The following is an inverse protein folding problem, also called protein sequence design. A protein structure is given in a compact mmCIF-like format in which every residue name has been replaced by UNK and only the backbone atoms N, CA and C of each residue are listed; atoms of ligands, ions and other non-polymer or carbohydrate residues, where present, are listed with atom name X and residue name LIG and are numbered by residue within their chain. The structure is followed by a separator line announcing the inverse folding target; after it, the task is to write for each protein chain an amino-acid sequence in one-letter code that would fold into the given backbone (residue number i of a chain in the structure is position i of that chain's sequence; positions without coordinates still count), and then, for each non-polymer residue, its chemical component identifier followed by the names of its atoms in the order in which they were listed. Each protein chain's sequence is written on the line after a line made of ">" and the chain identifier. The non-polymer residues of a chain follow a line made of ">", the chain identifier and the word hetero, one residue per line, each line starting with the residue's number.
data_IF_702809591948
#
_entry.id   IF_702809591948
#
_cell.length_a   1.000
_cell.length_b   1.000
_cell.length_c   1.000
_cell.angle_alpha   90.00
_cell.angle_beta   90.00
_cell.angle_gamma   90.00
#
_symmetry.space_group_name_H-M   'P 1'
#
loop_
_entity.id
_entity.type
_entity.pdbx_description
1 polymer ?
#
# COMPACT_ATOMS: atom_id res chain seq x y z
N UNK A 1 -12.55 -13.27 30.22
CA UNK A 1 -11.48 -12.81 29.14
C UNK A 1 -11.30 -14.26 27.91
N UNK A 2 -11.57 -13.47 26.95
CA UNK A 2 -11.30 -14.29 25.69
C UNK A 2 -9.70 -14.42 25.48
N UNK A 3 -9.46 -15.86 24.78
CA UNK A 3 -8.30 -15.91 24.27
C UNK A 3 -8.22 -15.53 22.74
N UNK A 4 -6.95 -15.30 22.32
CA UNK A 4 -6.86 -15.15 20.77
C UNK A 4 -7.27 -15.80 19.64
N UNK A 5 -7.41 -17.23 19.67
CA UNK A 5 -8.04 -18.18 19.04
C UNK A 5 -9.77 -18.12 19.07
N UNK A 6 -10.36 -17.60 20.53
CA UNK A 6 -11.96 -17.55 19.82
C UNK A 6 -12.18 -16.30 19.94
N UNK A 7 -11.86 -15.31 20.09
CA UNK A 7 -11.27 -13.95 19.19
C UNK A 7 -11.66 -13.99 17.76
N UNK A 8 -10.53 -14.46 16.95
CA UNK A 8 -10.53 -14.89 15.67
C UNK A 8 -11.57 -16.24 15.08
N UNK A 9 -11.58 -16.83 16.11
CA UNK A 9 -12.99 -17.64 15.70
C UNK A 9 -14.51 -16.96 15.81
N UNK A 10 -14.27 -15.91 16.52
CA UNK A 10 -15.96 -15.25 16.58
C UNK A 10 -15.60 -14.10 15.53
N UNK A 11 -14.56 -13.77 14.86
CA UNK A 11 -15.04 -12.96 13.86
C UNK A 11 -14.94 -13.15 12.54
N UNK A 12 -14.14 -14.46 12.31
CA UNK A 12 -14.41 -15.12 11.18
C UNK A 12 -15.82 -16.25 11.40
N UNK A 13 -16.36 -16.37 11.87
CA UNK A 13 -17.81 -17.01 12.21
C UNK A 13 -18.68 -16.14 11.56
N UNK A 14 -18.48 -14.15 12.74
CA UNK A 14 -19.32 -13.56 12.50
C UNK A 14 -19.49 -13.42 10.77
N UNK A 15 -17.77 -12.72 10.42
CA UNK A 15 -17.97 -12.89 8.63
C UNK A 15 -18.85 -14.05 7.63
N UNK A 16 -18.59 -15.15 8.00
CA UNK A 16 -19.09 -16.34 7.72
C UNK A 16 -20.64 -16.33 7.35
N UNK A 17 -21.09 -16.19 8.47
CA UNK A 17 -22.82 -16.10 8.84
C UNK A 17 -23.43 -15.02 7.66
N UNK A 18 -22.73 -13.86 7.79
CA UNK A 18 -22.88 -12.49 7.15
C UNK A 18 -23.01 -12.69 5.95
N UNK A 19 -21.82 -13.57 5.16
CA UNK A 19 -22.10 -13.99 3.63
C UNK A 19 -23.08 -14.75 3.17
N UNK A 20 -22.99 -16.17 4.44
CA UNK A 20 -24.46 -16.69 3.77
C UNK A 20 -25.26 -15.88 3.90
N UNK A 21 -25.72 -15.07 4.62
CA UNK A 21 -27.03 -14.43 4.83
C UNK A 21 -27.37 -13.54 4.02
N UNK A 22 -26.26 -12.31 3.56
CA UNK A 22 -26.63 -11.13 2.85
C UNK A 22 -26.03 -11.31 1.47
N UNK A 23 -25.79 -12.50 0.87
CA UNK A 23 -25.20 -12.41 -0.36
C UNK A 23 -25.71 -11.32 -1.30
N UNK A 24 -27.11 -11.40 -1.15
CA UNK A 24 -28.46 -9.99 -2.17
C UNK A 24 -28.04 -8.45 -1.85
N UNK A 25 -27.66 -8.92 -0.71
CA UNK A 25 -26.87 -7.23 0.21
C UNK A 25 -26.20 -6.53 0.38
N UNK A 26 -25.38 -6.74 -0.74
CA UNK A 26 -23.92 -6.23 -0.64
C UNK A 26 -23.10 -5.11 -0.21
N UNK A 27 -24.27 -4.07 -0.16
CA UNK A 27 -23.57 -2.43 0.77
C UNK A 27 -23.88 -2.83 2.57
N UNK A 28 -25.00 -3.87 3.21
CA UNK A 28 -24.88 -4.42 4.44
C UNK A 28 -23.85 -5.18 4.56
N UNK A 29 -24.21 -6.20 3.98
CA UNK A 29 -22.84 -7.23 4.28
C UNK A 29 -21.42 -6.74 4.00
N UNK A 30 -21.45 -5.81 3.40
CA UNK A 30 -19.88 -5.16 3.20
C UNK A 30 -19.87 -4.15 4.74
N UNK A 31 -20.77 -3.84 4.84
CA UNK A 31 -20.66 -2.54 5.94
C UNK A 31 -20.51 -3.75 7.73
N UNK A 32 -21.02 -4.68 7.52
CA UNK A 32 -21.30 -5.61 8.72
C UNK A 32 -19.64 -6.70 8.66
N UNK A 33 -18.87 -7.12 7.45
CA UNK A 33 -17.65 -7.50 7.37
C UNK A 33 -16.89 -6.26 7.97
N UNK A 34 -16.87 -5.71 7.18
CA UNK A 34 -15.65 -4.33 7.58
C UNK A 34 -15.54 -4.25 9.37
N UNK A 35 -17.21 -4.07 9.97
CA UNK A 35 -17.19 -4.33 11.32
C UNK A 35 -16.39 -5.38 12.33
N UNK A 36 -16.24 -6.29 11.45
CA UNK A 36 -15.03 -7.12 12.24
C UNK A 36 -13.59 -7.31 12.09
N UNK A 37 -13.40 -6.60 10.73
CA UNK A 37 -12.09 -6.90 10.45
C UNK A 37 -11.21 -6.41 11.27
N UNK A 38 -11.18 -5.31 11.78
CA UNK A 38 -10.56 -5.29 13.37
C UNK A 38 -9.91 -6.05 14.09
N UNK A 39 -11.41 -6.45 15.05
CA UNK A 39 -11.11 -7.91 15.44
C UNK A 39 -10.74 -9.02 15.16
N UNK A 40 -10.56 -9.43 13.77
CA UNK A 40 -9.89 -10.66 12.98
C UNK A 40 -8.40 -10.06 13.33
N UNK A 41 -7.52 -8.83 12.53
CA UNK A 41 -6.71 -8.44 12.76
C UNK A 41 -5.68 -8.78 13.74
N UNK A 42 -6.50 -8.02 14.91
CA UNK A 42 -5.67 -7.81 16.07
C UNK A 42 -5.78 -8.86 16.76
N UNK A 43 -6.64 -10.24 16.74
CA UNK A 43 -6.81 -11.28 17.00
C UNK A 43 -5.45 -12.06 16.52
N UNK A 44 -5.18 -12.44 14.96
CA UNK A 44 -4.48 -12.92 14.02
C UNK A 44 -2.77 -12.09 14.57
N UNK A 45 -3.22 -11.14 15.31
CA UNK A 45 -1.82 -10.26 15.76
C UNK A 45 -1.05 -11.01 16.69
N UNK A 46 -2.30 -10.75 17.74
CA UNK A 46 -2.04 -11.09 19.18
C UNK A 46 -1.00 -12.97 18.97
N UNK A 47 -1.81 -13.52 18.72
CA UNK A 47 -1.61 -15.35 18.22
C UNK A 47 -0.14 -15.54 17.31
N UNK A 48 0.17 -14.57 16.42
CA UNK A 48 1.50 -14.50 15.46
C UNK A 48 2.58 -14.17 16.51
N UNK A 49 2.61 -13.08 17.65
CA UNK A 49 3.65 -12.52 18.60
C UNK A 49 3.77 -13.25 19.63
N UNK A 50 2.61 -14.32 19.96
CA UNK A 50 2.87 -14.84 21.22
C UNK A 50 2.77 -16.66 20.70
N UNK A 51 3.02 -17.06 19.47
CA UNK A 51 3.04 -18.59 18.90
C UNK A 51 1.60 -19.08 20.17
N UNK A 52 0.80 -18.53 20.42
CA UNK A 52 0.10 -19.69 21.76
C UNK A 52 -1.70 -19.38 20.86
N UNK A 53 -2.34 -20.13 20.62
CA UNK A 53 -3.63 -19.46 20.75
C UNK A 53 -4.42 -19.60 21.85
N UNK A 54 -3.61 -20.10 23.05
CA UNK A 54 -4.72 -20.23 24.16
C UNK A 54 -4.27 -18.61 25.06
N UNK A 55 -3.12 -17.67 24.38
CA UNK A 55 -2.43 -16.01 24.68
C UNK A 55 -4.26 -15.60 25.21
N UNK A 56 -4.21 -14.93 26.35
CA UNK A 56 -5.49 -13.84 26.42
C UNK A 56 -5.20 -12.83 25.45
N UNK A 57 -6.23 -11.96 25.10
CA UNK A 57 -6.61 -11.27 24.26
C UNK A 57 -7.24 -10.01 25.13
N UNK A 58 -6.04 -9.21 25.15
CA UNK A 58 -6.46 -7.80 25.75
C UNK A 58 -5.82 -6.39 25.11
N UNK A 59 -5.64 -5.47 25.80
CA UNK A 59 -5.72 -4.25 25.12
C UNK A 59 -3.50 -4.22 25.54
N UNK A 60 -3.50 -4.97 25.93
CA UNK A 60 -1.49 -5.07 26.47
C UNK A 60 -1.27 -5.67 25.33
N UNK A 61 -1.83 -6.94 25.21
CA UNK A 61 -0.80 -7.88 23.91
C UNK A 61 -1.45 -7.24 22.94
N UNK A 62 -2.38 -6.63 22.35
CA UNK A 62 -2.76 -6.03 20.99
C UNK A 62 -1.55 -5.32 21.06
N UNK A 63 -1.07 -3.94 22.32
CA UNK A 63 -0.47 -3.44 22.00
C UNK A 63 1.02 -3.30 21.80
N UNK A 64 1.48 -5.19 22.26
CA UNK A 64 2.15 -5.49 21.98
C UNK A 64 2.86 -6.11 21.27
N UNK A 65 1.84 -6.85 20.22
CA UNK A 65 1.25 -7.53 19.10
C UNK A 65 1.53 -6.60 17.60
N UNK A 66 1.51 -5.51 17.67
CA UNK A 66 1.10 -4.84 16.25
C UNK A 66 2.58 -4.29 16.17
N UNK A 67 3.20 -3.52 16.95
CA UNK A 67 5.10 -3.69 16.56
C UNK A 67 5.62 -4.70 15.99
N UNK A 68 5.32 -5.88 16.62
CA UNK A 68 5.86 -7.14 16.15
C UNK A 68 5.59 -7.49 14.49
N UNK A 69 4.65 -7.53 14.39
CA UNK A 69 3.76 -7.61 13.06
C UNK A 69 4.36 -6.62 11.85
N UNK A 70 4.95 -5.22 12.63
CA UNK A 70 5.04 -4.42 12.07
C UNK A 70 6.71 -4.77 11.58
N UNK A 71 6.95 -5.46 12.29
CA UNK A 71 9.20 -5.44 12.35
C UNK A 71 8.62 -6.63 11.30
N UNK A 72 8.01 -7.42 11.23
CA UNK A 72 8.49 -8.35 10.57
C UNK A 72 7.90 -8.89 9.15
N UNK A 73 8.67 -8.77 8.30
CA UNK A 73 7.90 -8.59 6.46
C UNK A 73 7.37 -9.65 6.18
N UNK A 74 6.74 -10.85 6.62
CA UNK A 74 5.97 -11.76 6.14
C UNK A 74 4.71 -11.54 7.07
N UNK A 75 4.80 -10.69 7.93
CA UNK A 75 3.54 -9.79 8.75
C UNK A 75 3.48 -8.73 8.54
N UNK A 76 4.33 -7.37 7.46
CA UNK A 76 3.97 -6.37 7.24
C UNK A 76 2.32 -6.11 6.56
N UNK A 77 1.73 -7.17 6.18
CA UNK A 77 0.75 -7.07 5.47
C UNK A 77 -0.30 -6.61 6.44
N UNK A 78 -0.57 -7.43 7.37
CA UNK A 78 -1.50 -7.48 8.60
C UNK A 78 -1.24 -6.14 9.18
N UNK A 79 -0.35 -5.17 9.90
CA UNK A 79 0.43 -4.15 10.36
C UNK A 79 -0.53 -2.72 9.47
N UNK A 80 0.04 -2.85 7.80
CA UNK A 80 -0.88 -2.28 7.05
C UNK A 80 -2.42 -1.96 7.21
N UNK A 81 -2.69 -3.38 7.27
CA UNK A 81 -3.93 -3.49 7.34
C UNK A 81 -4.82 -3.00 8.58
N UNK A 82 -4.21 -3.56 9.81
CA UNK A 82 -4.63 -2.43 10.84
C UNK A 82 -4.54 -1.00 10.77
N UNK A 83 -3.51 -0.27 10.32
CA UNK A 83 -3.63 1.19 9.80
C UNK A 83 -4.51 1.41 9.39
N UNK A 84 -4.83 1.06 8.30
CA UNK A 84 -6.12 1.32 7.08
C UNK A 84 -7.11 1.00 7.63
N UNK A 85 -7.80 0.16 8.52
CA UNK A 85 -9.35 -0.04 9.06
C UNK A 85 -9.02 0.85 10.30
N UNK A 86 -8.11 1.37 11.16
CA UNK A 86 -7.94 2.59 11.80
C UNK A 86 -8.51 3.65 11.43
N UNK A 87 -8.18 4.34 9.93
CA UNK A 87 -8.39 5.61 9.40
C UNK A 87 -9.47 5.17 8.59
N UNK A 88 -10.62 3.79 8.28
CA UNK A 88 -11.13 4.06 7.73
C UNK A 88 -12.42 4.43 8.25
N UNK A 89 -12.80 3.74 9.39
CA UNK A 89 -13.71 3.50 10.27
C UNK A 89 -14.17 4.65 10.93
N UNK A 90 -13.10 5.40 10.94
CA UNK A 90 -13.29 7.61 11.77
C UNK A 90 -13.99 7.90 10.55
N UNK A 91 -14.05 7.63 9.40
CA UNK A 91 -13.92 8.78 8.20
C UNK A 91 -14.85 8.35 6.78
N UNK A 92 -15.16 6.82 6.74
CA UNK A 92 -15.49 6.50 5.75
C UNK A 92 -16.97 5.67 5.89
N UNK A 93 -16.73 5.20 6.83
CA UNK A 93 -18.13 3.68 7.27
C UNK A 93 -19.36 5.31 7.24
N UNK A 94 -19.94 4.56 6.09
CA UNK A 94 -21.76 4.95 6.38
C UNK A 94 -22.05 4.68 5.09
N UNK A 95 -21.60 5.17 3.93
CA UNK A 95 -22.45 5.36 2.94
C UNK A 95 -22.13 3.21 2.03
N UNK A 96 -23.03 2.65 1.31
CA UNK A 96 -23.04 1.80 0.92
C UNK A 96 -21.96 1.58 0.29
N UNK A 97 -21.74 2.40 -0.59
CA UNK A 97 -21.49 2.47 -2.17
C UNK A 97 -19.95 2.53 -1.78
N UNK A 98 -19.55 3.11 -0.55
CA UNK A 98 -18.28 3.74 -0.61
C UNK A 98 -18.12 2.49 0.48
N UNK A 99 -18.43 1.54 1.51
CA UNK A 99 -18.44 -0.38 2.08
C UNK A 99 -18.01 -0.56 1.55
N UNK A 100 -18.81 -1.04 -0.05
CA UNK A 100 -19.01 -1.87 -0.76
C UNK A 100 -17.08 -2.09 -1.65
N UNK A 101 -16.90 -0.65 -1.97
CA UNK A 101 -15.45 -0.66 -2.94
C UNK A 101 -14.14 -0.40 -2.07
N UNK A 102 -14.59 -0.58 -0.40
CA UNK A 102 -13.15 -0.52 0.68
C UNK A 102 -13.47 -2.12 1.06
N UNK A 103 -14.52 -2.97 0.48
CA UNK A 103 -14.59 -4.63 0.47
C UNK A 103 -14.48 -5.02 -0.28
N UNK A 104 -13.89 -4.57 -1.56
CA UNK A 104 -13.21 -4.93 -2.30
C UNK A 104 -11.71 -5.28 -2.30
N UNK A 105 -11.29 -3.88 -2.10
CA UNK A 105 -9.88 -3.47 -1.55
C UNK A 105 -9.31 -4.45 -0.38
N UNK A 106 -10.61 -4.87 0.75
CA UNK A 106 -10.20 -5.79 1.93
C UNK A 106 -9.92 -7.33 1.09
N UNK A 107 -10.34 -7.70 0.44
CA UNK A 107 -11.00 -8.75 0.04
C UNK A 107 -10.11 -9.45 0.16
N UNK A 108 -8.19 -9.06 -0.39
CA UNK A 108 -7.55 -9.55 -0.43
C UNK A 108 -6.61 -10.13 0.58
N UNK A 109 -7.14 -9.53 1.49
CA UNK A 109 -6.31 -9.06 2.98
C UNK A 109 -6.92 -10.09 3.75
N UNK A 110 -8.20 -10.57 3.50
CA UNK A 110 -8.55 -11.85 4.50
C UNK A 110 -8.39 -13.21 3.58
N UNK A 111 -7.83 -13.28 2.15
CA UNK A 111 -7.81 -14.49 1.60
C UNK A 111 -5.85 -14.73 1.95
N UNK A 112 -5.31 -13.48 2.04
CA UNK A 112 -4.14 -13.39 2.83
C UNK A 112 -4.01 -13.91 4.53
N UNK A 113 -4.85 -13.39 4.87
CA UNK A 113 -4.84 -13.99 6.68
C UNK A 113 -5.68 -15.54 6.94
N UNK A 114 -6.22 -16.00 5.92
CA UNK A 114 -6.66 -17.21 5.86
C UNK A 114 -5.65 -18.02 5.05
N UNK A 115 -4.88 -18.03 4.52
CA UNK A 115 -3.95 -18.87 3.80
C UNK A 115 -2.76 -18.58 4.98
N UNK A 116 -2.37 -17.30 5.80
CA UNK A 116 -1.08 -17.51 6.93
C UNK A 116 -1.53 -18.25 7.84
N UNK A 117 -2.93 -18.17 8.66
CA UNK A 117 -3.71 -18.98 9.31
C UNK A 117 -3.64 -20.43 9.51
N UNK A 118 -3.66 -20.95 8.04
CA UNK A 118 -3.79 -22.22 7.94
C UNK A 118 -2.39 -22.54 7.77
N UNK A 119 -1.25 -21.72 7.02
CA UNK A 119 -0.08 -22.17 6.79
C UNK A 119 0.90 -22.22 8.07
N UNK A 120 0.54 -21.34 8.65
CA UNK A 120 1.56 -21.05 9.70
C UNK A 120 1.22 -21.14 11.69
N UNK A 121 -0.12 -21.73 11.62
CA UNK A 121 -1.21 -21.74 12.99
C UNK A 121 -1.81 -22.84 12.34
N UNK A 122 -2.18 -24.16 11.64
CA UNK A 122 -2.92 -24.89 10.76
C UNK A 122 -4.81 -24.73 11.21
N UNK A 123 -4.92 -23.43 11.45
CA UNK A 123 -6.41 -22.47 11.48
C UNK A 123 -6.98 -22.25 10.36
N UNK A 124 -8.47 -23.43 10.44
CA UNK A 124 -9.33 -22.84 8.80
C UNK A 124 -10.30 -21.76 9.53
N UNK A 125 -9.94 -20.66 8.49
CA UNK A 125 -10.92 -19.78 8.78
C UNK A 125 -11.66 -19.50 7.90
N UNK A 126 -12.84 -18.58 7.64
CA UNK A 126 -13.11 -17.78 6.11
C UNK A 126 -13.66 -18.72 5.56
N UNK A 127 -14.04 -19.91 5.60
CA UNK A 127 -14.66 -21.31 4.67
C UNK A 127 -15.35 -20.66 3.84
N UNK A 128 -16.15 -19.62 3.51
CA UNK A 128 -17.09 -19.47 2.70
C UNK A 128 -17.04 -18.12 2.08
N UNK A 129 -15.21 -17.76 2.25
CA UNK A 129 -14.90 -16.67 1.73
C UNK A 129 -15.01 -16.10 0.20
N UNK A 130 -15.62 -17.21 -0.65
CA UNK A 130 -15.42 -17.48 -2.07
C UNK A 130 -16.87 -17.24 -2.63
N UNK A 131 -17.98 -17.50 -1.61
CA UNK A 131 -19.53 -16.90 -1.95
C UNK A 131 -19.50 -15.40 -1.86
N UNK A 132 -18.42 -14.92 -1.41
CA UNK A 132 -18.68 -13.06 -1.37
C UNK A 132 -18.66 -12.42 -2.78
N UNK A 133 -19.53 -11.83 -2.89
CA UNK A 133 -20.03 -11.27 -4.59
C UNK A 133 -19.02 -10.51 -4.84
N UNK A 134 -17.69 -10.24 -5.36
CA UNK A 134 -16.81 -10.14 -5.72
C UNK A 134 -16.69 -9.26 -7.17
N UNK A 135 -17.28 -10.14 -8.03
CA UNK A 135 -17.25 -10.18 -9.88
C UNK A 135 -18.57 -10.25 -9.72
N UNK A 136 -19.27 -9.57 -10.57
CA UNK A 136 -20.94 -9.73 -11.01
C UNK A 136 -20.80 -10.74 -12.67
N UNK A 137 -19.68 -10.80 -12.96
CA UNK A 137 -19.39 -11.06 -14.45
C UNK A 137 -19.20 -12.71 -14.67
N UNK A 138 -19.55 -13.69 -14.41
CA UNK A 138 -19.17 -14.85 -14.73
C UNK A 138 -18.16 -15.09 -15.98
N UNK A 139 -18.31 -14.40 -16.96
CA UNK A 139 -18.01 -14.75 -18.43
C UNK A 139 -15.87 -14.62 -18.03
N UNK A 140 -15.60 -13.81 -17.15
CA UNK A 140 -14.56 -13.74 -17.13
C UNK A 140 -13.84 -14.75 -16.08
N UNK A 141 -14.54 -16.03 -15.51
CA UNK A 141 -13.99 -16.65 -14.17
C UNK A 141 -13.07 -17.86 -15.37
N UNK A 142 -13.51 -18.33 -16.57
CA UNK A 142 -12.85 -19.11 -17.10
C UNK A 142 -11.51 -18.68 -17.90
N UNK A 143 -11.83 -16.97 -18.38
CA UNK A 143 -10.56 -16.68 -18.59
C UNK A 143 -9.35 -16.68 -17.46
N UNK A 144 -10.02 -16.23 -16.53
CA UNK A 144 -9.32 -16.38 -15.19
C UNK A 144 -8.24 -17.50 -14.53
N UNK A 145 -9.16 -18.25 -14.80
CA UNK A 145 -8.58 -20.00 -14.19
C UNK A 145 -7.69 -20.56 -15.46
N UNK A 146 -8.02 -20.46 -16.31
CA UNK A 146 -6.91 -20.49 -17.95
C UNK A 146 -5.34 -19.96 -17.14
N UNK A 147 -5.41 -18.70 -17.28
CA UNK A 147 -4.45 -17.98 -17.09
C UNK A 147 -3.54 -18.48 -15.57
N UNK A 148 -4.54 -18.74 -14.51
CA UNK A 148 -3.85 -19.08 -13.47
C UNK A 148 -3.42 -20.72 -13.77
N UNK A 149 -3.69 -21.34 -14.42
CA UNK A 149 -3.27 -22.85 -14.62
C UNK A 149 -2.05 -22.68 -15.65
N UNK A 150 -1.87 -21.69 -16.47
CA UNK A 150 -0.93 -21.66 -17.08
C UNK A 150 0.58 -20.68 -16.06
N UNK A 151 0.16 -20.18 -15.05
CA UNK A 151 1.04 -19.49 -14.51
C UNK A 151 1.59 -20.62 -13.16
N UNK A 152 0.57 -21.53 -12.81
CA UNK A 152 1.30 -22.88 -12.09
C UNK A 152 2.25 -23.97 -12.94
N UNK A 153 1.33 -23.83 -14.53
CA UNK A 153 2.51 -25.34 -15.01
C UNK A 153 3.95 -24.51 -15.08
N UNK A 154 3.89 -23.03 -15.18
CA UNK A 154 5.32 -22.35 -15.69
C UNK A 154 6.10 -22.30 -14.25
N UNK A 155 5.66 -22.66 -13.14
CA UNK A 155 6.56 -22.66 -11.95
C UNK A 155 7.56 -24.39 -12.06
N UNK A 156 6.73 -25.15 -12.87
CA UNK A 156 7.93 -26.09 -12.56
C UNK A 156 8.91 -26.35 -14.24
N UNK A 157 8.58 -25.44 -14.95
CA UNK A 157 10.06 -24.88 -15.91
C UNK A 157 10.74 -24.25 -15.83
N UNK A 158 11.90 -24.69 -16.05
CA UNK A 158 13.56 -23.81 -16.04
C UNK A 158 13.44 -22.78 -17.17
N UNK A 159 13.87 -21.57 -16.04
CA UNK A 159 13.53 -20.59 -17.20
C UNK A 159 14.35 -20.09 -18.50
N UNK A 160 13.51 -20.57 -19.66
CA UNK A 160 14.06 -19.91 -21.08
C UNK A 160 14.39 -18.41 -20.91
N UNK A 161 15.03 -18.19 -22.33
CA UNK A 161 15.20 -16.64 -22.94
C UNK A 161 13.93 -15.76 -21.90
N UNK A 162 14.79 -14.59 -21.18
CA UNK A 162 13.70 -13.76 -20.63
C UNK A 162 14.02 -12.63 -21.12
N UNK A 163 13.69 -11.99 -21.10
CA UNK A 163 13.67 -10.50 -21.59
C UNK A 163 13.45 -9.47 -19.89
N UNK A 164 14.33 -8.96 -19.00
CA UNK A 164 14.21 -8.20 -17.99
C UNK A 164 14.48 -6.33 -18.33
N UNK A 165 13.44 -6.11 -17.93
CA UNK A 165 13.14 -4.35 -18.54
C UNK A 165 12.84 -3.84 -17.75
N UNK A 166 12.88 -2.26 -17.06
CA UNK A 166 12.26 -1.58 -16.13
C UNK A 166 10.83 -0.81 -16.46
N UNK A 167 9.66 -1.32 -15.60
CA UNK A 167 8.78 -0.68 -16.22
C UNK A 167 7.83 0.30 -14.69
N UNK A 168 7.46 1.09 -14.74
CA UNK A 168 6.29 1.97 -14.03
C UNK A 168 5.07 1.34 -13.76
N UNK A 169 4.40 0.68 -12.67
CA UNK A 169 3.45 0.05 -12.34
C UNK A 169 2.32 0.85 -12.17
N UNK A 170 1.57 0.41 -12.83
CA UNK A 170 0.54 1.80 -13.36
C UNK A 170 -0.69 1.26 -12.13
N UNK A 171 -1.07 -0.23 -12.08
CA UNK A 171 -2.11 -0.81 -11.27
C UNK A 171 -1.78 -2.45 -11.14
N UNK A 172 -2.33 -2.77 -9.95
CA UNK A 172 -2.63 -4.35 -9.49
C UNK A 172 -3.16 -4.50 -9.16
N UNK A 173 -4.62 -5.41 -9.94
CA UNK A 173 -5.87 -5.84 -9.54
C UNK A 173 -5.34 -6.92 -9.13
N UNK A 174 -5.71 -7.57 -7.95
CA UNK A 174 -5.96 -8.76 -7.61
C UNK A 174 -7.11 -10.23 -8.33
N UNK A 175 -6.99 -10.97 -8.87
CA UNK A 175 -8.20 -11.65 -9.12
C UNK A 175 -7.99 -13.23 -8.47
N UNK A 176 -8.82 -13.90 -8.83
CA UNK A 176 -9.34 -15.20 -7.50
C UNK A 176 -9.30 -16.35 -8.42
N UNK A 177 -8.59 -17.18 -8.68
CA UNK A 177 -8.81 -18.96 -8.87
C UNK A 177 -8.24 -19.96 -8.30
N UNK A 178 -8.98 -20.93 -8.50
CA UNK A 178 -8.48 -22.62 -7.50
C UNK A 178 -7.93 -21.91 -6.25
N UNK A 179 -8.48 -20.91 -5.39
CA UNK A 179 -8.23 -21.27 -4.08
C UNK A 179 -7.27 -20.07 -3.69
N UNK A 180 -6.10 -19.45 -5.23
CA UNK A 180 -5.24 -19.03 -4.77
C UNK A 180 -5.45 -17.79 -5.32
N UNK A 181 -4.56 -16.55 -4.64
CA UNK A 181 -4.58 -15.27 -5.26
C UNK A 181 -3.47 -14.93 -6.19
N UNK A 182 -4.00 -14.44 -7.31
CA UNK A 182 -3.25 -14.31 -8.54
C UNK A 182 -3.26 -12.40 -8.90
N UNK A 183 -2.39 -11.81 -9.63
CA UNK A 183 -2.71 -10.50 -10.16
C UNK A 183 -2.40 -10.08 -11.52
N UNK A 184 -3.62 -9.33 -11.78
CA UNK A 184 -3.33 -8.49 -12.98
C UNK A 184 -2.78 -7.48 -13.12
N UNK A 185 -1.33 -7.32 -13.79
CA UNK A 185 -0.41 -5.94 -13.62
C UNK A 185 -0.59 -5.48 -14.75
N UNK A 186 -0.96 -4.11 -14.53
CA UNK A 186 -0.92 -2.48 -15.70
C UNK A 186 0.44 -2.51 -15.47
N UNK A 187 1.02 -2.16 -16.93
CA UNK A 187 2.55 -1.59 -16.20
C UNK A 187 2.75 -0.32 -17.73
N UNK A 188 4.06 0.47 -17.72
CA UNK A 188 4.61 0.64 -18.75
C UNK A 188 5.83 1.15 -18.66
N UNK A 189 6.96 1.35 -19.77
CA UNK A 189 8.20 1.43 -19.56
C UNK A 189 8.65 2.81 -18.83
N UNK A 190 9.39 2.30 -18.31
CA UNK A 190 10.22 3.42 -17.13
C UNK A 190 10.91 4.72 -17.72
N UNK A 191 10.36 5.22 -18.93
CA UNK A 191 10.54 6.53 -19.60
C UNK A 191 9.88 7.61 -19.31
N UNK A 192 10.50 8.84 -19.55
CA UNK A 192 10.04 10.38 -19.53
C UNK A 192 9.01 10.93 -19.69
N UNK A 193 8.46 9.78 -21.03
CA UNK A 193 7.24 9.88 -21.51
C UNK A 193 6.07 9.10 -22.23
N UNK A 194 5.46 8.83 -21.74
CA UNK A 194 4.54 7.19 -21.68
C UNK A 194 2.97 8.28 -21.72
N UNK A 195 2.37 7.38 -22.73
CA UNK A 195 1.24 7.55 -23.02
C UNK A 195 0.14 6.43 -22.58
N UNK A 196 -1.80 6.41 -22.59
CA UNK A 196 -1.86 5.58 -21.99
C UNK A 196 -1.87 4.44 -23.26
N UNK A 197 -1.41 4.40 -24.48
CA UNK A 197 -1.60 3.39 -25.12
C UNK A 197 -0.01 2.83 -25.24
N UNK A 198 0.81 3.30 -24.06
CA UNK A 198 2.07 2.47 -24.11
C UNK A 198 1.87 1.25 -22.69
N UNK A 199 0.43 1.13 -22.11
CA UNK A 199 0.16 0.19 -21.10
C UNK A 199 0.32 -1.07 -21.91
N UNK A 200 0.93 -1.93 -20.80
CA UNK A 200 0.94 -3.83 -21.33
C UNK A 200 -0.09 -4.01 -20.22
N UNK A 201 -0.40 -5.45 -20.24
CA UNK A 201 -1.13 -6.38 -19.38
C UNK A 201 -0.49 -7.42 -19.35
N UNK A 202 0.17 -7.85 -17.78
CA UNK A 202 0.69 -9.08 -17.73
C UNK A 202 0.00 -9.92 -16.28
N UNK A 203 0.07 -11.42 -16.51
CA UNK A 203 -0.32 -11.77 -15.04
C UNK A 203 0.89 -12.51 -14.09
N UNK A 204 0.62 -12.38 -12.79
CA UNK A 204 1.59 -13.21 -12.29
C UNK A 204 0.87 -13.76 -10.62
N UNK A 205 1.48 -14.67 -9.58
CA UNK A 205 1.09 -15.11 -8.26
C UNK A 205 2.27 -14.25 -7.51
N UNK A 206 3.24 -13.24 -8.06
CA UNK A 206 3.68 -13.00 -7.40
C UNK A 206 3.04 -11.21 -6.89
N UNK A 207 3.14 -11.40 -5.23
CA UNK A 207 3.04 -10.07 -4.89
C UNK A 207 3.59 -8.79 -5.23
N UNK A 208 3.21 -8.23 -6.61
CA UNK A 208 3.89 -6.89 -6.44
C UNK A 208 3.63 -5.54 -5.90
N UNK A 209 4.56 -4.72 -5.73
CA UNK A 209 4.19 -3.29 -4.90
C UNK A 209 4.14 -2.59 -6.09
N UNK A 210 2.90 -1.50 -6.18
CA UNK A 210 2.62 -0.59 -7.00
C UNK A 210 3.40 0.72 -6.65
N UNK A 211 4.52 0.92 -5.55
CA UNK A 211 4.93 1.98 -5.17
C UNK A 211 6.16 2.39 -5.90
N UNK A 212 6.66 1.54 -6.38
CA UNK A 212 8.18 1.81 -7.04
C UNK A 212 8.10 1.49 -8.55
N UNK A 213 9.04 1.65 -9.17
CA UNK A 213 9.60 1.12 -10.73
C UNK A 213 9.93 0.05 -10.23
N UNK A 214 9.78 -1.15 -10.91
CA UNK A 214 9.83 -2.80 -11.28
C UNK A 214 10.61 -2.76 -12.37
N UNK A 215 12.06 -3.71 -12.25
CA UNK A 215 12.32 -4.09 -13.24
C UNK A 215 11.56 -6.12 -13.02
N UNK A 216 10.60 -5.90 -14.34
CA UNK A 216 10.12 -7.20 -14.23
C UNK A 216 10.58 -8.23 -15.39
N UNK A 217 10.44 -9.62 -15.08
CA UNK A 217 10.93 -10.22 -16.11
C UNK A 217 9.72 -11.03 -16.69
N UNK A 218 9.66 -11.03 -17.98
CA UNK A 218 8.26 -11.15 -18.58
C UNK A 218 8.67 -12.42 -19.74
N UNK A 219 7.66 -13.00 -20.04
CA UNK A 219 7.24 -14.24 -20.91
C UNK A 219 5.72 -13.86 -21.66
N UNK A 220 6.26 -14.54 -23.07
CA UNK A 220 4.50 -14.53 -23.79
C UNK A 220 4.14 -16.28 -23.77
N UNK A 221 3.01 -16.40 -23.49
CA UNK A 221 2.52 -17.85 -23.39
C UNK A 221 0.85 -17.27 -24.31
N UNK A 222 0.28 -18.38 -24.73
CA UNK A 222 -0.98 -18.09 -25.06
C UNK A 222 -2.40 -18.98 -24.58
N UNK A 223 -3.74 -19.07 -24.03
CA UNK A 223 -4.36 -19.28 -23.44
C UNK A 223 -5.66 -19.58 -24.40
N UNK A 224 -6.53 -20.36 -24.41
CA UNK A 224 -7.60 -20.74 -25.17
C UNK A 224 -8.92 -20.98 -24.23
N UNK A 225 -9.76 -19.93 -24.68
CA UNK A 225 -10.76 -19.78 -23.96
C UNK A 225 -12.17 -19.46 -25.14
N UNK A 226 -13.24 -19.98 -24.67
CA UNK A 226 -14.13 -19.93 -25.71
C UNK A 226 -13.54 -20.39 -27.09
N UNK A 227 -12.82 -21.71 -27.22
CA UNK A 227 -12.61 -21.68 -28.55
C UNK A 227 -11.44 -21.16 -29.09
N UNK A 228 -11.11 -20.04 -28.61
CA UNK A 228 -10.05 -18.42 -29.28
C UNK A 228 -8.81 -18.90 -28.74
N UNK A 229 -7.91 -19.00 -29.44
CA UNK A 229 -6.58 -18.56 -28.95
C UNK A 229 -6.35 -17.11 -28.63
N UNK A 230 -5.84 -16.82 -27.70
CA UNK A 230 -5.49 -15.42 -27.38
C UNK A 230 -3.85 -15.18 -26.48
N UNK A 231 -3.15 -14.39 -26.33
CA UNK A 231 -1.55 -14.09 -26.36
C UNK A 231 -1.88 -13.92 -25.02
N UNK A 232 -1.26 -14.01 -24.07
CA UNK A 232 -1.11 -13.36 -22.53
C UNK A 232 0.66 -13.68 -22.38
N UNK A 233 0.82 -12.31 -21.38
CA UNK A 233 2.07 -12.34 -20.50
C UNK A 233 2.27 -12.47 -19.42
N UNK A 234 3.19 -13.25 -18.99
CA UNK A 234 3.12 -13.64 -17.87
C UNK A 234 4.23 -12.88 -16.98
N UNK A 235 4.36 -12.33 -15.70
CA UNK A 235 5.71 -11.93 -15.19
C UNK A 235 6.04 -13.50 -13.93
N UNK A 236 7.73 -13.49 -14.25
CA UNK A 236 7.95 -14.63 -13.90
C UNK A 236 9.23 -14.06 -12.26
N UNK A 237 9.38 -13.33 -12.88
CA UNK A 237 10.42 -12.50 -11.74
C UNK A 237 9.92 -10.67 -11.73
N UNK A 238 10.30 -10.28 -10.31
CA UNK A 238 10.47 -9.00 -9.86
C UNK A 238 11.48 -7.75 -8.89
N UNK A 239 12.22 -7.62 -9.18
CA UNK A 239 12.58 -6.50 -7.99
C UNK A 239 12.23 -4.87 -8.03
N UNK A 240 12.26 -4.22 -7.14
CA UNK A 240 12.61 -2.96 -7.07
C UNK A 240 12.94 -2.19 -7.86
N UNK A 241 13.27 -1.26 -8.43
CA UNK A 241 14.17 -0.42 -9.41
C UNK A 241 13.75 1.00 -9.51
N UNK A 242 14.06 1.55 -8.11
CA UNK A 242 14.25 2.83 -8.20
C UNK A 242 15.23 3.19 -9.89
N UNK A 243 15.09 4.52 -10.32
CA UNK A 243 15.78 5.13 -11.01
C UNK A 243 16.95 5.76 -10.42
N UNK A 244 18.49 5.95 -10.93
CA UNK A 244 19.23 6.68 -10.30
C UNK A 244 19.34 7.98 -10.28
N UNK A 245 18.22 8.54 -11.37
CA UNK A 245 17.89 9.82 -11.37
C UNK A 245 17.05 10.37 -10.31
N UNK A 246 16.35 9.73 -9.88
CA UNK A 246 14.94 9.90 -9.05
C UNK A 246 15.40 9.72 -7.71
N UNK A 247 16.52 8.84 -7.39
CA UNK A 247 17.23 9.15 -6.06
C UNK A 247 18.91 9.90 -6.36
N UNK A 248 19.17 10.91 -7.22
CA UNK A 248 19.50 11.92 -7.45
C UNK A 248 18.46 13.08 -7.15
N UNK A 249 17.49 13.36 -7.88
CA UNK A 249 16.05 14.42 -7.32
C UNK A 249 15.90 14.42 -6.25
N UNK A 250 16.00 13.22 -5.59
CA UNK A 250 15.39 13.22 -4.70
C UNK A 250 16.45 13.97 -2.64
N UNK A 251 17.75 13.42 -3.30
CA UNK A 251 19.09 14.12 -2.53
C UNK A 251 19.29 15.63 -3.07
N UNK A 252 18.65 15.81 -4.30
CA UNK A 252 18.84 17.47 -3.93
C UNK A 252 18.09 18.29 -3.50
N UNK A 253 16.59 17.94 -3.37
CA UNK A 253 15.59 18.41 -2.68
C UNK A 253 16.40 18.43 -1.00
N UNK A 254 17.50 17.75 -0.60
CA UNK A 254 17.76 17.50 1.15
C UNK A 254 19.23 18.36 0.74
N UNK A 255 19.58 19.09 -0.49
CA UNK A 255 20.82 19.77 -0.59
C UNK A 255 21.86 18.77 -0.75
N UNK A 256 21.93 17.75 -1.25
CA UNK A 256 23.08 16.65 -1.75
C UNK A 256 22.98 16.72 -2.71
N UNK A 257 24.76 16.63 -3.65
CA UNK A 257 24.70 16.23 -4.65
C UNK A 257 25.28 14.65 -5.00
N UNK A 258 24.01 13.89 -5.05
CA UNK A 258 24.28 12.23 -5.42
C UNK A 258 24.68 11.92 -6.57
N UNK A 259 25.51 10.86 -6.78
CA UNK A 259 26.06 10.45 -8.18
C UNK A 259 25.88 8.87 -7.64
N UNK A 260 24.27 8.86 -7.39
CA UNK A 260 24.30 7.05 -7.50
C UNK A 260 24.49 6.56 -8.59
N UNK A 261 25.10 5.27 -8.42
CA UNK A 261 25.32 4.39 -9.76
C UNK A 261 24.17 3.01 -9.88
N UNK A 262 23.66 2.33 -10.61
CA UNK A 262 22.76 1.36 -10.65
C UNK A 262 23.84 0.02 -10.28
N UNK A 263 24.69 0.18 -10.45
CA UNK A 263 26.10 -1.40 -9.98
C UNK A 263 26.55 -0.78 -9.07
N UNK A 264 26.26 0.17 -8.33
CA UNK A 264 26.44 0.40 -6.37
C UNK A 264 26.36 -0.62 -6.00
N UNK A 265 27.17 -1.47 -5.01
CA UNK A 265 26.98 -2.31 -3.98
C UNK A 265 25.74 -1.47 -2.94
N UNK A 266 25.29 -0.65 -2.59
CA UNK A 266 24.74 0.44 -1.84
C UNK A 266 23.24 -0.14 -2.55
N UNK A 267 23.11 0.99 -3.66
CA UNK A 267 21.89 0.93 -4.66
C UNK A 267 21.38 -1.06 -4.77
N UNK A 268 22.49 -1.77 -5.15
CA UNK A 268 21.94 -3.14 -4.86
C UNK A 268 21.13 -3.92 -3.71
N UNK A 269 21.78 -3.26 -2.69
CA UNK A 269 21.40 -3.70 -1.02
C UNK A 269 20.22 -3.07 -1.40
N UNK A 270 19.81 -1.52 -1.05
CA UNK A 270 18.66 -0.80 -1.08
C UNK A 270 17.58 -1.67 -1.66
N UNK A 271 17.75 -1.76 -3.06
CA UNK A 271 16.59 -2.45 -4.21
C UNK A 271 16.50 -3.87 -3.42
N UNK A 272 17.01 -4.58 -3.41
CA UNK A 272 17.08 -5.73 -2.45
C UNK A 272 16.13 -5.75 -1.43
N UNK A 273 16.47 -4.88 -0.46
CA UNK A 273 15.82 -4.88 0.78
C UNK A 273 14.67 -4.45 0.21
N UNK A 274 13.95 -3.31 -0.34
CA UNK A 274 12.94 -2.78 -0.56
C UNK A 274 11.57 -4.22 -1.32
N UNK A 275 12.79 -4.62 -1.88
CA UNK A 275 11.51 -6.05 -2.77
C UNK A 275 11.94 -6.88 -1.99
N UNK A 276 12.64 -7.37 -0.52
CA UNK A 276 12.11 -8.64 -0.09
C UNK A 276 11.34 -8.03 1.11
N UNK A 277 11.35 -6.79 2.16
CA UNK A 277 10.49 -6.39 2.72
C UNK A 277 9.27 -6.30 2.66
N UNK A 278 9.03 -6.54 1.38
CA UNK A 278 7.65 -5.64 1.14
C UNK A 278 7.23 -4.34 1.33
N UNK A 279 8.01 -3.68 2.27
CA UNK A 279 8.11 -2.08 2.31
C UNK A 279 8.95 -1.23 1.83
N UNK A 280 7.96 0.03 2.07
CA UNK A 280 8.59 1.53 1.29
C UNK A 280 9.85 2.08 2.12
N UNK A 281 10.20 3.04 1.53
CA UNK A 281 11.26 3.33 2.14
C UNK A 281 10.73 4.88 3.42
N UNK A 282 9.59 4.84 3.34
CA UNK A 282 8.94 5.29 4.63
C UNK A 282 9.13 4.47 5.66
N UNK A 283 9.01 3.12 5.92
CA UNK A 283 9.40 2.65 6.50
C UNK A 283 10.65 2.05 7.27
N UNK A 284 11.06 2.77 6.34
CA UNK A 284 13.27 2.56 6.41
C UNK A 284 13.31 3.00 7.42
N UNK A 285 12.88 5.00 7.22
CA UNK A 285 13.14 5.77 8.04
C UNK A 285 11.80 5.94 9.12
N UNK A 286 11.03 5.31 9.06
CA UNK A 286 10.67 5.21 10.64
C UNK A 286 10.71 4.32 11.64
N UNK A 287 11.89 2.94 11.28
CA UNK A 287 11.68 1.79 12.22
C UNK A 287 12.78 2.47 13.38
N UNK A 288 12.55 1.65 14.63
CA UNK A 288 13.07 1.86 15.53
C UNK A 288 14.54 1.97 15.00
N UNK A 289 15.46 2.67 15.84
CA UNK A 289 16.70 3.03 15.88
C UNK A 289 18.03 1.94 15.74
N UNK A 290 17.55 1.32 16.66
CA UNK A 290 18.58 0.13 16.66
C UNK A 290 18.61 -0.66 15.53
N UNK A 291 17.20 -1.03 14.98
CA UNK A 291 16.88 -1.77 13.38
C UNK A 291 18.05 -0.73 12.54
N UNK A 292 17.48 0.20 12.66
CA UNK A 292 17.95 1.05 11.30
C UNK A 292 19.21 1.18 10.92
N UNK A 293 19.96 0.94 12.06
CA UNK A 293 21.48 1.56 12.23
C UNK A 293 21.94 0.02 12.00
N UNK A 294 21.25 -0.93 12.17
CA UNK A 294 21.96 -2.14 11.79
C UNK A 294 22.03 -2.58 10.28
N UNK A 295 20.65 -2.00 9.86
CA UNK A 295 20.36 -1.85 7.85
C UNK A 295 21.25 -1.17 7.04
N UNK A 296 21.28 0.14 8.12
CA UNK A 296 22.66 1.08 7.64
C UNK A 296 23.72 0.30 7.11
N UNK A 297 24.08 0.08 8.81
CA UNK A 297 25.68 -0.51 8.59
C UNK A 297 26.03 -1.84 7.50
N UNK A 298 24.93 -2.88 7.35
CA UNK A 298 25.17 -3.67 6.24
C UNK A 298 24.80 -2.82 4.78
N UNK A 299 23.94 -2.10 4.76
CA UNK A 299 23.86 -1.55 3.36
C UNK A 299 24.95 -0.61 2.63
N UNK A 300 26.08 0.19 3.72
CA UNK A 300 27.38 0.48 3.62
C UNK A 300 28.82 0.09 3.52
N UNK A 301 28.22 -1.50 4.46
CA UNK A 301 29.73 -2.70 4.80
C UNK A 301 30.92 -2.68 3.67
N UNK A 302 30.15 -2.74 2.45
CA UNK A 302 30.89 -2.48 1.38
C UNK A 302 31.64 -1.25 0.83
N UNK A 303 30.94 -0.15 1.58
CA UNK A 303 30.75 1.31 0.33
C UNK A 303 31.48 2.26 0.72
N UNK A 304 32.83 2.69 0.16
CA UNK A 304 33.48 3.79 0.42
C UNK A 304 32.58 5.62 0.48
N UNK A 305 32.18 5.41 -0.85
CA UNK A 305 31.24 6.85 -0.09
C UNK A 305 29.92 6.35 -0.62
N UNK A 306 28.71 6.40 0.08
CA UNK A 306 27.18 6.35 -0.18
C UNK A 306 26.86 7.23 -0.27
N UNK A 307 26.05 7.01 -1.46
CA UNK A 307 25.12 7.96 -2.02
C UNK A 307 24.25 8.20 -1.99
N UNK A 308 23.31 6.90 -1.31
CA UNK A 308 22.06 7.04 -1.02
C UNK A 308 21.43 7.22 0.58
N UNK A 309 22.18 6.67 1.45
CA UNK A 309 22.13 6.57 2.65
C UNK A 309 22.08 8.04 3.40
N UNK A 310 23.05 8.80 2.74
CA UNK A 310 23.37 10.30 3.55
C UNK A 310 21.45 11.05 3.30
N UNK A 311 20.91 10.79 2.37
CA UNK A 311 19.71 11.61 1.91
C UNK A 311 18.34 10.80 2.82
N UNK A 312 18.71 9.52 3.07
CA UNK A 312 17.85 8.97 4.11
C UNK A 312 17.61 9.09 5.64
N UNK A 313 19.52 9.40 5.50
CA UNK A 313 19.29 9.97 7.01
C UNK A 313 18.96 11.28 6.83
N UNK A 314 19.27 12.28 6.59
CA UNK A 314 18.62 13.67 6.66
C UNK A 314 17.29 13.17 6.60
N UNK A 315 16.29 12.72 6.00
CA UNK A 315 15.09 12.52 5.85
C UNK A 315 14.20 11.89 6.90
N UNK A 316 15.21 11.05 7.69
CA UNK A 316 14.70 10.45 8.78
C UNK A 316 14.68 11.31 9.70
N UNK A 317 15.93 12.17 9.98
CA UNK A 317 16.02 13.30 10.95
C UNK A 317 14.67 14.03 10.74
N UNK A 318 14.68 14.63 9.78
CA UNK A 318 13.57 15.86 9.17
C UNK A 318 12.23 15.22 9.85
N UNK A 319 11.67 13.62 9.31
CA UNK A 319 10.37 12.96 9.72
C UNK A 319 10.33 12.39 11.15
N UNK A 320 11.53 12.37 11.58
CA UNK A 320 11.24 11.89 13.06
C UNK A 320 11.01 12.86 14.24
N UNK A 321 12.01 14.30 13.73
CA UNK A 321 11.31 15.56 14.55
C UNK A 321 10.43 16.02 14.39
N UNK A 322 9.33 15.44 13.06
CA UNK A 322 8.60 16.48 13.09
C UNK A 322 8.90 17.48 12.40
N UNK A 323 9.79 17.61 11.62
CA UNK A 323 10.31 19.22 11.17
C UNK A 323 9.72 19.89 10.36
N UNK A 324 9.46 20.88 9.62
CA UNK A 324 8.84 21.90 8.44
C UNK A 324 9.73 20.89 7.05
N UNK A 325 8.44 20.54 6.56
CA UNK A 325 9.21 19.59 5.55
C UNK A 325 8.90 18.30 5.53
N UNK A 326 8.24 17.85 6.82
CA UNK A 326 8.01 16.27 7.04
C UNK A 326 7.36 15.87 5.67
N UNK A 327 5.82 16.12 5.74
CA UNK A 327 4.40 15.91 4.95
C UNK A 327 5.25 15.68 3.80
N UNK A 328 5.69 16.57 3.11
CA UNK A 328 6.13 16.87 2.25
C UNK A 328 7.22 15.60 1.53
N UNK A 329 8.32 15.38 2.42
CA UNK A 329 9.57 14.32 2.22
C UNK A 329 8.36 12.74 2.59
N UNK A 330 7.76 12.96 3.29
CA UNK A 330 7.02 11.40 3.51
C UNK A 330 6.17 10.45 2.16
N UNK A 331 5.15 12.01 1.77
CA UNK A 331 4.59 11.78 0.36
C UNK A 331 5.29 11.48 -0.75
N UNK A 332 6.83 12.07 -0.53
CA UNK A 332 7.35 12.00 -2.41
C UNK A 332 8.13 11.01 -2.17
N UNK A 333 8.56 9.88 -0.62
CA UNK A 333 9.52 8.67 -0.63
C UNK A 333 8.13 7.49 -0.88
N UNK A 334 7.00 7.95 -0.92
CA UNK A 334 6.11 6.50 -1.09
C UNK A 334 6.28 6.06 -2.57
N UNK A 335 6.54 7.16 -3.40
CA UNK A 335 6.78 6.40 -4.88
C UNK A 335 7.81 7.09 -5.87
N UNK A 336 8.40 8.28 -5.21
CA UNK A 336 10.43 8.45 -6.00
C UNK A 336 10.18 8.90 -7.23
N UNK A 337 8.13 9.33 -7.44
CA UNK A 337 8.10 9.66 -9.24
C UNK A 337 9.12 11.00 -9.76
N UNK A 338 10.20 10.37 -10.68
CA UNK A 338 11.25 11.27 -10.85
C UNK A 338 10.19 13.18 -11.44
N UNK A 339 8.99 13.25 -12.19
CA UNK A 339 8.38 14.65 -12.27
C UNK A 339 8.12 14.62 -11.42
N UNK A 340 7.47 14.31 -10.34
CA UNK A 340 6.92 14.84 -9.01
C UNK A 340 8.01 15.44 -8.52
N UNK A 341 8.87 15.00 -8.24
CA UNK A 341 10.40 15.51 -7.24
C UNK A 341 10.91 16.98 -8.10
N UNK A 342 11.10 16.58 -9.30
CA UNK A 342 11.60 17.94 -9.85
C UNK A 342 9.99 18.83 -10.17
N UNK A 343 9.34 19.03 -9.95
CA UNK A 343 8.18 19.96 -9.57
C UNK A 343 8.27 20.56 -8.28
N UNK A 344 8.74 19.55 -7.48
CA UNK A 344 8.83 20.33 -5.79
C UNK A 344 10.13 21.11 -5.51
N UNK A 345 11.28 20.80 -6.39
CA UNK A 345 12.76 21.61 -6.42
C UNK A 345 12.36 23.00 -6.68
N UNK A 346 13.10 23.26 -5.62
CA UNK A 346 13.94 24.87 -6.02
C UNK A 346 15.31 24.92 -5.70
N UNK A 347 16.64 25.96 -6.40
CA UNK A 347 17.63 26.36 -6.47
C UNK A 347 17.84 26.74 -5.04
N UNK A 348 17.00 27.41 -4.31
CA UNK A 348 16.76 28.28 -3.08
C UNK A 348 17.02 26.94 -2.10
N UNK A 349 17.21 27.36 -0.66
CA UNK A 349 16.97 26.78 0.84
C UNK A 349 15.54 27.38 0.93
N UNK A 350 14.73 26.45 1.43
CA UNK A 350 13.28 27.48 2.12
C UNK A 350 13.93 27.45 3.62
N UNK A 351 14.17 28.22 4.36
CA UNK A 351 14.18 28.12 5.88
C UNK A 351 12.86 27.87 6.36
N UNK A 352 11.76 28.30 5.89
CA UNK A 352 10.02 27.57 6.52
C UNK A 352 10.39 26.13 6.15
N UNK A 353 10.86 25.52 5.30
CA UNK A 353 10.81 23.62 5.27
C UNK A 353 12.22 23.34 6.01
N UNK A 354 12.92 23.68 7.03
CA UNK A 354 14.04 23.42 7.38
C UNK A 354 15.03 23.39 6.49
N UNK A 355 15.31 24.61 5.92
CA UNK A 355 16.12 24.48 4.73
C UNK A 355 16.47 23.61 3.67
N UNK A 356 15.34 22.71 3.46
CA UNK A 356 15.11 21.71 2.03
C UNK A 356 14.82 22.78 0.88
N UNK A 357 15.58 22.32 -0.27
CA UNK A 357 15.53 23.14 -1.49
C UNK A 357 13.96 22.58 -2.40
N UNK A 358 12.95 22.78 -1.27
CA UNK A 358 11.64 22.75 -1.79
C UNK A 358 10.99 24.14 -2.28
N UNK A 359 10.25 24.26 -3.13
CA UNK A 359 9.49 25.38 -3.47
C UNK A 359 8.54 25.86 -2.30
N UNK A 360 8.30 27.55 -2.22
CA UNK A 360 7.68 28.51 -0.88
C UNK A 360 6.28 28.01 -1.38
N UNK A 361 5.59 26.86 -2.77
CA UNK A 361 4.55 26.46 -2.76
C UNK A 361 4.18 24.87 -2.00
N UNK A 362 5.00 24.54 -1.69
CA UNK A 362 5.07 23.47 -0.80
C UNK A 362 4.47 23.36 0.41
N UNK A 363 4.66 24.87 1.24
CA UNK A 363 4.17 24.65 2.67
C UNK A 363 2.71 24.70 3.34
N UNK A 364 1.82 25.11 1.91
CA UNK A 364 0.27 24.51 2.23
C UNK A 364 0.10 23.11 2.53
N UNK A 365 0.71 22.00 1.82
CA UNK A 365 0.68 20.77 1.37
C UNK A 365 1.57 20.21 2.79
N UNK A 366 2.44 20.93 3.38
CA UNK A 366 3.64 20.10 4.10
C UNK A 366 2.49 20.65 5.77
N UNK A 367 1.71 21.27 5.76
CA UNK A 367 0.84 21.94 6.80
C UNK A 367 -0.40 21.02 6.86
N UNK A 368 -0.77 21.56 5.56
CA UNK A 368 -2.49 20.90 5.36
C UNK A 368 -2.48 19.95 4.41
N UNK A 369 -2.13 18.88 4.49
CA UNK A 369 -1.95 17.70 3.26
C UNK A 369 -2.87 17.16 2.54
N UNK A 370 -4.29 16.90 3.43
CA UNK A 370 -5.32 16.23 3.08
C UNK A 370 -6.51 16.94 2.06
N UNK A 371 -6.45 19.12 2.11
CA UNK A 371 -6.81 19.47 1.79
C UNK A 371 -6.13 20.65 0.66
N UNK A 372 -4.84 20.19 0.66
CA UNK A 372 -4.15 20.66 -0.12
C UNK A 372 -3.55 20.27 -1.39
N UNK A 373 -2.88 20.80 -1.82
CA UNK A 373 -1.53 20.02 -3.22
C UNK A 373 -0.34 20.21 -3.57
N UNK A 374 0.35 19.17 -3.78
CA UNK A 374 2.15 19.78 -3.98
C UNK A 374 2.00 20.56 -5.64
N UNK A 375 2.80 21.74 -5.77
CA UNK A 375 2.88 21.94 -7.11
C UNK A 375 3.00 21.29 -7.86
N UNK A 376 1.77 21.25 -9.27
CA UNK A 376 1.75 20.43 -10.03
C UNK A 376 1.41 19.10 -10.03
N UNK A 377 0.73 18.89 -8.72
CA UNK A 377 0.70 17.65 -8.63
C UNK A 377 -0.59 17.67 -7.77
N UNK A 378 -1.45 16.73 -7.98
CA UNK A 378 -2.84 16.26 -7.00
C UNK A 378 -2.40 15.49 -6.28
N UNK A 379 -2.26 15.20 -5.26
CA UNK A 379 -2.27 13.91 -4.21
C UNK A 379 -3.83 13.04 -4.86
N UNK A 380 -3.70 11.83 -4.88
CA UNK A 380 -4.28 11.13 -4.42
C UNK A 380 -4.63 10.37 -3.43
N UNK A 381 -5.80 10.56 -2.49
CA UNK A 381 -6.48 10.14 -1.29
C UNK A 381 -5.73 8.90 -0.30
N UNK A 382 -5.45 8.02 -1.32
CA UNK A 382 -5.16 7.13 -0.70
C UNK A 382 -3.42 7.23 -0.56
N UNK A 383 -2.66 7.73 -1.57
CA UNK A 383 -1.37 7.64 -1.53
C UNK A 383 -0.98 8.38 0.18
N UNK A 384 -1.95 10.20 0.39
CA UNK A 384 -2.14 10.69 1.06
C UNK A 384 -2.23 9.34 2.68
N UNK A 385 -3.10 9.02 2.96
CA UNK A 385 -3.50 7.95 3.92
C UNK A 385 -2.56 6.71 4.41
N UNK A 386 -1.63 6.61 3.28
CA UNK A 386 -0.64 5.59 3.10
C UNK A 386 0.55 6.13 3.76
N UNK A 387 0.80 7.27 3.31
CA UNK A 387 2.37 7.97 3.52
C UNK A 387 2.23 8.90 4.96
N UNK A 388 0.84 9.10 5.14
CA UNK A 388 1.07 10.91 6.28
C UNK A 388 0.02 9.90 7.53
N UNK A 389 -0.15 10.90 8.87
CA UNK A 389 -0.69 10.18 9.92
C UNK A 389 -1.88 11.14 10.05
N UNK A 390 -3.36 10.86 10.27
CA UNK A 390 -4.05 11.16 9.87
C UNK A 390 -4.72 12.18 11.71
N UNK A 391 -4.36 11.62 12.43
CA UNK A 391 -4.78 12.04 13.86
C UNK A 391 -4.82 13.49 13.94
N UNK A 392 -5.90 13.96 14.41
CA UNK A 392 -5.84 15.69 14.62
C UNK A 392 -6.36 16.51 13.06
N UNK A 393 -6.17 15.49 11.85
CA UNK A 393 -6.67 16.38 10.66
C UNK A 393 -8.09 16.41 10.51
N UNK A 394 -9.10 16.23 11.44
CA UNK A 394 -10.14 16.30 10.66
C UNK A 394 -10.68 17.74 10.13
N UNK A 395 -9.86 18.57 10.50
CA UNK A 395 -10.67 19.91 9.89
C UNK A 395 -10.18 19.86 8.07
N UNK A 396 -9.28 18.82 7.68
CA UNK A 396 -8.70 18.90 6.56
C UNK A 396 -9.24 18.24 5.81
N UNK A 397 -10.07 17.26 6.18
CA UNK A 397 -10.94 15.92 5.92
C UNK A 397 -12.38 16.67 5.52
N UNK A 398 -13.16 17.25 6.77
CA UNK A 398 -13.91 18.07 6.32
C UNK A 398 -13.97 19.10 5.05
N UNK A 399 -12.87 19.89 5.29
CA UNK A 399 -12.52 20.59 4.05
C UNK A 399 -12.35 19.90 2.93
N UNK A 400 -12.12 18.81 2.76
CA UNK A 400 -11.93 17.88 1.67
C UNK A 400 -13.33 17.58 0.81
N UNK A 401 -13.98 17.03 2.18
CA UNK A 401 -15.51 16.96 1.99
C UNK A 401 -16.16 17.73 1.42
N UNK A 402 -16.03 18.92 2.20
CA UNK A 402 -16.96 20.07 1.28
C UNK A 402 -16.62 20.25 -0.34
N UNK A 403 -15.49 20.47 -0.15
CA UNK A 403 -14.32 20.74 -1.85
C UNK A 403 -15.17 19.33 -2.95
N UNK A 404 -14.89 17.87 -2.28
CA UNK A 404 -15.17 17.39 -2.97
C UNK A 404 -17.15 17.49 -3.47
N UNK A 405 -17.80 17.49 -2.94
CA UNK A 405 -19.33 17.76 -3.17
C UNK A 405 -19.31 18.57 -4.30
N UNK A 406 -18.92 19.91 -3.94
CA UNK A 406 -18.51 21.12 -4.52
C UNK A 406 -18.21 20.98 -6.17
N UNK A 407 -16.96 20.38 -6.44
CA UNK A 407 -16.46 19.66 -7.44
C UNK A 407 -17.30 18.15 -8.52
N UNK A 408 -17.60 17.90 -7.46
CA UNK A 408 -18.01 16.41 -8.15
C UNK A 408 -19.62 15.93 -8.50
N UNK A 409 -20.40 16.74 -7.09
CA UNK A 409 -21.33 16.51 -7.12
C UNK A 409 -22.23 17.80 -7.63
N UNK A 410 -21.75 18.80 -7.87
CA UNK A 410 -22.18 20.36 -8.14
C UNK A 410 -23.00 21.10 -6.78
N UNK A 411 -22.69 20.32 -5.82
CA UNK A 411 -23.48 21.11 -4.53
C UNK A 411 -22.31 21.80 -3.82
N UNK A 412 -23.11 23.19 -3.82
CA UNK A 412 -22.46 24.86 -3.23
C UNK A 412 -22.64 24.73 -2.09
N UNK A 413 -23.54 24.19 -1.52
CA UNK A 413 -23.97 23.88 0.00
C UNK A 413 -23.95 22.81 0.33
N UNK A 414 -23.21 22.07 1.21
CA UNK A 414 -23.06 20.85 2.14
C UNK A 414 -24.04 20.85 3.03
N UNK A 415 -25.08 20.27 3.50
CA UNK A 415 -26.01 20.39 4.69
C UNK A 415 -24.94 20.10 6.10
N UNK A 416 -25.12 21.09 7.08
CA UNK A 416 -24.48 20.45 8.27
C UNK A 416 -24.61 19.14 9.06
N UNK A 417 -25.59 18.64 8.89
CA UNK A 417 -26.03 17.16 9.02
C UNK A 417 -25.14 16.19 8.33
N UNK A 418 -24.87 16.36 7.26
CA UNK A 418 -23.70 15.37 6.20
C UNK A 418 -22.06 15.95 6.91
N UNK A 419 -22.11 16.18 8.01
CA UNK A 419 -20.66 16.52 8.63
C UNK A 419 -20.71 16.02 10.26
N UNK A 420 -22.03 15.74 10.57
CA UNK A 420 -21.69 15.73 12.16
C UNK A 420 -20.78 15.07 12.32
N UNK A 421 -20.40 13.52 11.74
CA UNK A 421 -19.48 12.21 12.24
C UNK A 421 -18.29 12.81 12.02
N UNK A 422 -18.07 14.29 11.68
CA UNK A 422 -16.38 14.46 12.01
C UNK A 422 -16.36 15.37 13.42
N UNK A 423 -17.41 15.89 14.08
CA UNK A 423 -17.88 15.94 15.27
C UNK A 423 -18.36 17.61 15.22
N UNK A 424 -17.66 18.51 16.39
CA UNK A 424 -18.22 19.93 16.48
C UNK A 424 -17.21 20.38 14.98
N UNK A 425 -18.33 20.48 14.39
CA UNK A 425 -18.18 21.35 12.77
C UNK A 425 -17.40 22.75 12.84
N UNK A 426 -18.36 23.59 13.81
CA UNK A 426 -17.79 25.02 14.52
C UNK A 426 -16.39 24.81 14.75
N UNK A 427 -16.05 24.42 15.82
CA UNK A 427 -14.15 23.94 15.69
C UNK A 427 -14.11 23.83 14.91
N UNK A 428 -13.99 23.06 13.96
CA UNK A 428 -13.42 22.70 13.39
C UNK A 428 -12.96 23.61 11.77
N UNK A 429 -14.15 24.47 11.66
CA UNK A 429 -14.01 25.67 10.31
C UNK A 429 -12.48 26.69 10.87
N UNK A 430 -13.23 26.70 12.35
CA UNK A 430 -12.55 28.05 13.18
C UNK A 430 -10.68 27.32 13.22
N UNK A 431 -10.29 26.23 13.01
CA UNK A 431 -9.05 25.72 13.24
C UNK A 431 -7.86 26.27 11.43
#
# INVERSE_FOLDING_TARGET
>A
MGTAREQILSASDAISKNIASLATQRALLSQNILAQLRNLVEGVAVLLHTGSPHSTFDYAAIKAALPFVHSQAAYNFLGKFHKLLKQSVSHYTLDGDASERLMLKYYEYLHRIRSLLRDSCGLTVLSNLEDFPVDLDGSLAEYYEKIASRIRARRSTLPGSSISRRYYIHNVRPFFANGCIYYEVTFYPAINKVSKFDRVIAFTDIDIDDKYPATLTLWRDEIEVFGTKMPITIITDWQVSIRPCELKNFARLLGLDSKVHRHSPEYQHVMRWLTASCGGLLQLIEMPAGDYERLRAAFIAEVNTPQIIPALDIARDIVKSQAPGHNVLRYLMLRMRNEILKQQYSSDSCSALSGLHLKYGCIPFDTMPFCTSLPGHNPPLWDLLDSLEVANRKHELLARRVNSNVLRHGVLYTPVDELEEFGDVSSLIAT
#
